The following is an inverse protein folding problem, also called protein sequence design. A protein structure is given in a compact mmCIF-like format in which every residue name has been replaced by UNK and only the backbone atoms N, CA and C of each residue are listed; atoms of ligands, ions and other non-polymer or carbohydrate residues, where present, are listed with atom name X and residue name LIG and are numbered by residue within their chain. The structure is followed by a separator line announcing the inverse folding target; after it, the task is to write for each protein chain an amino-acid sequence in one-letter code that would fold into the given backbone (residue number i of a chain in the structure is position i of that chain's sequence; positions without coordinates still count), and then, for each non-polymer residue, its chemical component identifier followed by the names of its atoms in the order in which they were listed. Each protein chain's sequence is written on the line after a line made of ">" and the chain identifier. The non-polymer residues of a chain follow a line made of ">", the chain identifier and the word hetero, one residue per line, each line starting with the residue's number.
data_IF_808961701880
#
_entry.id   IF_808961701880
#
_cell.length_a   1.000
_cell.length_b   1.000
_cell.length_c   1.000
_cell.angle_alpha   90.00
_cell.angle_beta   90.00
_cell.angle_gamma   90.00
#
_symmetry.space_group_name_H-M   'P 1'
#
loop_
_entity.id
_entity.type
_entity.pdbx_description
1 polymer ?
#
# COMPACT_ATOMS: atom_id res chain seq x y z
N UNK A 1 -2.70 -4.76 -6.91
CA UNK A 1 -1.94 -5.88 -6.94
C UNK A 1 -1.85 -6.45 -5.99
N UNK A 2 -2.19 -6.28 -4.36
CA UNK A 2 -2.54 -6.83 -3.60
C UNK A 2 -3.31 -8.42 -3.35
N UNK A 3 -4.78 -8.16 -4.25
CA UNK A 3 -5.48 -9.17 -4.64
C UNK A 3 -4.28 -10.29 -5.17
N UNK A 4 -3.63 -10.64 -6.31
CA UNK A 4 -2.69 -11.24 -7.00
C UNK A 4 -1.91 -11.51 -5.98
N UNK A 5 -0.81 -10.88 -5.50
CA UNK A 5 0.08 -11.28 -4.35
C UNK A 5 -0.85 -12.87 -3.23
N UNK A 6 -2.00 -11.78 -2.37
CA UNK A 6 -2.07 -12.76 -1.28
C UNK A 6 -2.92 -14.02 -2.03
N UNK A 7 -3.37 -14.18 -3.18
CA UNK A 7 -4.05 -15.59 -3.96
C UNK A 7 -3.07 -16.30 -4.65
N UNK A 8 -1.30 -15.44 -4.87
CA UNK A 8 -0.77 -16.33 -4.82
C UNK A 8 -0.15 -17.34 -3.71
N UNK A 9 0.35 -16.44 -2.68
CA UNK A 9 0.67 -16.74 -1.48
C UNK A 9 -0.26 -17.74 -0.63
N UNK A 10 -1.34 -17.98 -0.84
CA UNK A 10 -2.52 -19.01 -0.12
C UNK A 10 -2.11 -20.05 -0.95
N UNK A 11 -1.44 -20.06 -2.17
CA UNK A 11 -1.94 -21.29 -2.88
C UNK A 11 -0.14 -22.11 -2.96
N UNK A 12 0.72 -20.79 -2.83
CA UNK A 12 1.93 -21.44 -3.10
C UNK A 12 2.89 -21.37 -2.16
N UNK A 13 3.33 -22.17 -1.61
CA UNK A 13 4.98 -22.03 -0.63
C UNK A 13 6.14 -21.43 -1.31
N UNK A 14 6.06 -20.19 -0.49
CA UNK A 14 7.12 -18.98 -1.01
C UNK A 14 8.48 -19.22 -0.26
N UNK A 15 9.73 -19.35 -0.29
CA UNK A 15 10.67 -18.31 0.37
C UNK A 15 10.38 -16.80 0.34
N UNK A 16 11.09 -16.79 1.83
CA UNK A 16 10.90 -15.08 2.35
C UNK A 16 11.71 -14.15 1.31
N UNK A 17 12.74 -14.50 0.64
CA UNK A 17 13.72 -14.25 0.05
C UNK A 17 12.80 -13.95 -1.56
N UNK A 18 12.30 -14.84 -1.82
CA UNK A 18 11.56 -14.11 -3.14
C UNK A 18 10.04 -13.71 -3.18
N UNK A 19 10.09 -13.00 -1.67
CA UNK A 19 8.89 -12.37 -1.75
C UNK A 19 8.69 -10.56 -2.25
N UNK A 20 9.99 -10.47 -2.21
CA UNK A 20 9.95 -8.77 -3.31
C UNK A 20 9.82 -8.43 -4.73
N UNK A 21 10.53 -10.07 -5.21
CA UNK A 21 10.35 -10.49 -6.46
C UNK A 21 8.86 -10.49 -7.21
N UNK A 22 8.41 -11.69 -6.31
CA UNK A 22 7.08 -11.45 -6.52
C UNK A 22 5.93 -10.33 -6.29
N UNK A 23 6.10 -9.80 -5.22
CA UNK A 23 5.33 -8.42 -4.99
C UNK A 23 5.94 -7.32 -6.10
N UNK A 24 6.93 -7.32 -6.90
CA UNK A 24 7.39 -6.25 -8.23
C UNK A 24 6.72 -6.91 -8.91
N UNK A 25 6.30 -8.39 -9.31
CA UNK A 25 5.79 -9.06 -10.06
C UNK A 25 4.35 -9.02 -10.11
N UNK A 26 3.61 -9.36 -8.93
CA UNK A 26 2.19 -8.69 -9.16
C UNK A 26 1.77 -7.68 -9.43
N UNK A 27 2.70 -6.77 -9.34
CA UNK A 27 2.18 -4.68 -9.16
C UNK A 27 2.23 -4.97 -10.93
N UNK A 28 3.44 -5.83 -11.58
CA UNK A 28 3.68 -5.76 -13.34
C UNK A 28 2.31 -6.10 -13.98
N UNK A 29 2.23 -7.31 -13.25
CA UNK A 29 0.98 -8.22 -13.72
C UNK A 29 -0.35 -7.36 -13.76
N UNK A 30 -0.35 -6.27 -12.86
CA UNK A 30 -2.10 -5.37 -12.61
C UNK A 30 -1.54 -4.16 -13.22
N UNK A 31 -0.81 -3.77 -13.59
CA UNK A 31 0.11 -2.41 -14.32
C UNK A 31 -1.11 -3.04 -15.69
N UNK A 32 -0.11 -4.67 -16.49
CA UNK A 32 -0.49 -5.03 -17.49
C UNK A 32 -2.20 -4.84 -17.76
N UNK A 33 -2.72 -5.66 -16.82
CA UNK A 33 -4.15 -6.10 -16.62
C UNK A 33 -4.51 -4.09 -16.64
N UNK A 34 -4.29 -3.00 -15.73
CA UNK A 34 -5.22 -1.89 -15.91
C UNK A 34 -5.14 -1.14 -17.18
N UNK A 35 -3.58 -1.70 -17.78
CA UNK A 35 -3.68 -0.85 -19.34
C UNK A 35 -5.20 -1.25 -20.50
N UNK A 36 -4.97 -2.36 -20.20
CA UNK A 36 -6.22 -3.47 -20.95
C UNK A 36 -7.65 -3.29 -20.59
N UNK A 37 -7.97 -2.65 -19.46
CA UNK A 37 -8.88 -2.64 -18.75
C UNK A 37 -9.27 -1.03 -19.38
N UNK A 38 -8.24 -0.33 -19.05
CA UNK A 38 -8.85 1.18 -19.47
C UNK A 38 -8.63 1.82 -20.70
N UNK A 39 -7.91 0.61 -21.55
CA UNK A 39 -7.64 1.01 -23.17
C UNK A 39 -6.63 1.86 -23.29
N UNK A 40 -5.97 2.34 -22.13
CA UNK A 40 -4.80 3.20 -22.34
C UNK A 40 -3.11 2.76 -22.18
N UNK A 41 -2.21 3.04 -22.73
CA UNK A 41 -1.12 2.90 -22.80
C UNK A 41 -0.51 2.45 -21.49
N UNK A 42 0.46 1.99 -21.02
CA UNK A 42 1.04 1.45 -19.68
C UNK A 42 2.03 2.62 -19.21
N UNK A 43 1.76 3.15 -18.38
CA UNK A 43 2.84 4.07 -18.29
C UNK A 43 4.30 4.12 -17.68
N UNK A 44 4.40 2.99 -16.79
CA UNK A 44 5.37 2.13 -16.63
C UNK A 44 6.20 1.43 -16.94
N UNK A 45 7.22 1.32 -17.59
CA UNK A 45 7.95 0.34 -18.01
C UNK A 45 8.42 -1.35 -17.19
N UNK A 46 8.77 -2.15 -17.62
CA UNK A 46 9.28 -3.44 -16.52
C UNK A 46 10.64 -2.87 -15.63
N UNK A 47 11.79 -1.90 -16.66
CA UNK A 47 12.79 -1.69 -16.16
C UNK A 47 12.45 -0.13 -15.28
N UNK A 48 11.68 0.54 -15.45
CA UNK A 48 11.39 2.07 -14.11
C UNK A 48 10.40 0.92 -13.42
N UNK A 49 9.59 0.08 -12.85
CA UNK A 49 9.44 -0.53 -12.00
C UNK A 49 9.91 -1.28 -11.19
N UNK A 50 11.24 -1.99 -11.84
CA UNK A 50 12.36 -2.67 -11.26
C UNK A 50 13.05 -1.61 -10.34
N UNK A 51 13.57 -0.11 -11.11
CA UNK A 51 14.55 0.67 -10.87
C UNK A 51 13.84 1.14 -9.50
N UNK A 52 12.63 1.51 -9.21
CA UNK A 52 11.74 2.19 -8.18
C UNK A 52 11.59 1.40 -7.22
N UNK A 53 11.65 -0.07 -7.60
CA UNK A 53 11.07 -1.21 -6.14
C UNK A 53 12.20 -1.01 -5.28
N UNK A 54 13.43 -0.89 -5.48
CA UNK A 54 14.36 -1.01 -4.85
C UNK A 54 15.07 -2.24 -4.26
N UNK A 55 13.96 -3.66 -5.16
CA UNK A 55 14.05 -5.07 -5.17
C UNK A 55 15.47 -5.15 -5.77
N UNK A 56 16.33 -6.64 -5.03
CA UNK A 56 17.21 -7.21 -5.65
C UNK A 56 16.92 -7.73 -7.26
N UNK A 57 15.53 -7.79 -7.92
CA UNK A 57 15.18 -8.81 -9.50
C UNK A 57 15.39 -7.82 -10.24
N UNK A 58 16.15 -8.38 -11.05
CA UNK A 58 16.34 -8.03 -12.53
C UNK A 58 14.55 -8.16 -13.54
N UNK A 59 14.66 -7.42 -13.98
CA UNK A 59 13.24 -7.60 -15.16
C UNK A 59 13.57 -8.45 -15.83
N UNK A 60 14.39 -9.47 -16.01
CA UNK A 60 13.97 -11.01 -16.62
C UNK A 60 13.17 -11.81 -15.44
N UNK A 61 13.93 -11.40 -14.13
CA UNK A 61 13.23 -11.99 -13.02
C UNK A 61 11.97 -11.66 -12.73
N UNK A 62 11.83 -10.53 -12.88
CA UNK A 62 10.07 -9.91 -13.12
C UNK A 62 9.18 -10.62 -14.31
N UNK A 63 9.92 -10.36 -15.46
CA UNK A 63 9.41 -11.20 -16.47
C UNK A 63 9.01 -12.65 -16.30
N UNK A 64 10.26 -13.33 -15.94
CA UNK A 64 9.58 -14.89 -15.76
C UNK A 64 8.60 -15.01 -14.63
N UNK A 65 8.57 -14.25 -13.62
CA UNK A 65 8.20 -14.48 -12.24
C UNK A 65 6.30 -14.12 -12.93
N UNK A 66 6.12 -13.11 -13.41
CA UNK A 66 4.71 -12.28 -13.87
C UNK A 66 4.40 -13.82 -14.47
N UNK A 67 4.72 -14.78 -15.47
CA UNK A 67 4.39 -15.87 -16.22
C UNK A 67 3.96 -16.74 -15.57
N UNK A 68 4.89 -17.03 -14.21
CA UNK A 68 4.98 -18.10 -13.18
C UNK A 68 2.96 -18.10 -12.70
N UNK A 69 3.04 -16.02 -12.14
CA UNK A 69 1.78 -15.97 -11.40
C UNK A 69 0.88 -16.21 -12.45
N UNK A 70 0.60 -15.62 -13.66
CA UNK A 70 -0.46 -16.26 -14.74
C UNK A 70 -0.52 -17.65 -14.61
N UNK A 71 0.22 -18.42 -14.40
CA UNK A 71 0.36 -20.08 -15.03
C UNK A 71 -0.69 -20.48 -13.62
N UNK A 72 0.10 -20.20 -12.18
CA UNK A 72 -0.55 -20.62 -10.95
C UNK A 72 -1.80 -19.91 -10.94
N UNK A 73 -1.85 -18.72 -10.92
CA UNK A 73 -3.12 -17.97 -10.68
C UNK A 73 -4.22 -18.53 -11.51
N UNK A 74 -4.28 -19.13 -12.65
CA UNK A 74 -4.70 -19.03 -13.97
C UNK A 74 -6.10 -17.61 -14.31
N UNK A 75 -4.53 -16.66 -14.47
CA UNK A 75 -5.38 -15.73 -14.61
C UNK A 75 -5.82 -14.98 -16.07
N UNK A 76 -6.77 -16.43 -15.98
CA UNK A 76 -8.41 -16.23 -17.28
C UNK A 76 -8.31 -14.66 -17.09
N UNK A 77 -9.31 -14.32 -18.15
CA UNK A 77 -9.50 -12.67 -18.18
C UNK A 77 -10.24 -12.43 -17.89
N UNK A 78 -10.91 -13.56 -16.81
CA UNK A 78 -11.91 -13.06 -15.53
C UNK A 78 -11.03 -11.91 -14.59
N UNK A 79 -11.75 -10.86 -14.59
CA UNK A 79 -11.46 -9.42 -13.27
C UNK A 79 -11.43 -10.09 -12.09
N UNK A 80 -10.45 -9.90 -11.19
CA UNK A 80 -10.73 -9.55 -9.85
C UNK A 80 -11.79 -8.31 -9.90
N UNK A 81 -12.50 -8.53 -8.91
CA UNK A 81 -13.58 -7.77 -7.88
C UNK A 81 -12.62 -7.09 -7.07
N UNK A 82 -12.33 -5.92 -6.97
CA UNK A 82 -11.71 -5.12 -5.77
C UNK A 82 -12.72 -4.56 -4.88
N UNK A 83 -11.99 -4.00 -4.37
CA UNK A 83 -13.13 -3.50 -3.12
C UNK A 83 -13.58 -1.88 -3.05
N UNK A 84 -12.82 -1.40 -4.42
CA UNK A 84 -12.95 -0.23 -5.37
C UNK A 84 -14.09 -0.29 -6.06
N UNK A 85 -14.45 -1.63 -6.66
CA UNK A 85 -15.59 -2.15 -7.77
C UNK A 85 -17.09 -2.14 -6.78
N UNK A 86 -16.77 -2.36 -5.54
CA UNK A 86 -17.92 -2.61 -4.79
C UNK A 86 -18.46 -1.05 -4.20
N UNK A 87 -17.29 -0.18 -3.58
CA UNK A 87 -17.56 1.03 -3.45
C UNK A 87 -18.53 1.70 -4.81
N UNK A 88 -17.93 1.75 -5.89
CA UNK A 88 -18.18 2.00 -6.96
C UNK A 88 -19.53 2.00 -7.33
N UNK A 89 -20.01 0.58 -7.10
CA UNK A 89 -21.10 -0.55 -7.42
C UNK A 89 -22.35 0.60 -6.19
N UNK A 90 -21.73 0.55 -4.94
CA UNK A 90 -22.67 1.37 -3.77
C UNK A 90 -23.17 2.63 -4.18
N UNK A 91 -22.23 3.08 -4.52
CA UNK A 91 -22.17 5.13 -5.08
C UNK A 91 -23.09 5.24 -5.94
N UNK A 92 -22.85 4.16 -7.03
CA UNK A 92 -24.26 3.72 -7.99
C UNK A 92 -25.22 3.62 -8.00
N UNK A 93 -25.17 2.32 -7.05
CA UNK A 93 -27.05 2.64 -6.93
C UNK A 93 -27.71 3.39 -5.83
N UNK A 94 -26.81 4.36 -4.81
CA UNK A 94 -27.76 5.26 -4.28
C UNK A 94 -28.12 6.55 -5.08
N UNK A 95 -28.84 6.51 -5.18
CA UNK A 95 -29.54 8.03 -5.51
C UNK A 95 -28.59 8.92 -4.84
N UNK A 96 -28.32 9.73 -5.31
CA UNK A 96 -27.82 11.14 -4.56
C UNK A 96 -28.24 11.88 -3.84
N UNK A 97 -27.08 12.10 -2.41
CA UNK A 97 -26.03 12.23 -2.33
C UNK A 97 -25.24 11.28 -1.77
N UNK A 98 -24.34 10.54 -2.70
CA UNK A 98 -23.33 9.57 -2.26
C UNK A 98 -22.01 9.54 -1.99
N UNK A 99 -21.29 9.36 -1.24
CA UNK A 99 -20.15 9.68 -0.31
C UNK A 99 -18.64 10.02 -1.47
N UNK A 100 -17.93 10.89 -1.32
CA UNK A 100 -16.94 11.55 -2.48
C UNK A 100 -16.32 9.87 -2.75
N UNK A 101 -15.83 10.13 -4.15
CA UNK A 101 -15.23 8.68 -4.35
C UNK A 101 -13.75 8.80 -4.03
N UNK A 102 -13.34 10.02 -4.45
CA UNK A 102 -11.81 10.53 -3.66
C UNK A 102 -11.58 10.03 -2.10
N UNK A 103 -12.77 10.20 -1.77
CA UNK A 103 -12.69 10.35 0.35
C UNK A 103 -12.44 8.36 0.12
N UNK A 104 -13.69 8.08 -0.52
CA UNK A 104 -13.56 6.14 0.04
C UNK A 104 -12.15 5.53 -0.86
N UNK A 105 -11.90 5.79 -2.27
CA UNK A 105 -10.29 5.85 -2.45
C UNK A 105 -9.45 5.73 -1.16
N UNK A 106 -9.10 7.13 -0.46
CA UNK A 106 -8.27 7.12 0.37
C UNK A 106 -8.43 6.25 1.34
N UNK A 107 -9.52 6.28 1.97
CA UNK A 107 -9.91 5.07 3.09
C UNK A 107 -9.97 3.73 2.49
N UNK A 108 -10.25 3.62 1.49
CA UNK A 108 -9.57 2.13 0.72
C UNK A 108 -8.10 1.77 1.21
N UNK A 109 -7.12 2.46 0.75
CA UNK A 109 -5.94 2.99 0.29
C UNK A 109 -4.96 2.27 1.81
N UNK A 110 -5.51 3.01 3.15
CA UNK A 110 -5.28 3.13 4.13
C UNK A 110 -5.37 1.72 4.56
N UNK A 111 -6.75 1.40 4.59
CA UNK A 111 -7.27 0.07 4.96
C UNK A 111 -6.88 -1.08 4.44
N UNK A 112 -6.30 -1.20 2.51
CA UNK A 112 -5.36 -2.49 2.24
C UNK A 112 -4.11 -2.41 2.58
N UNK A 113 -3.49 -1.09 3.33
CA UNK A 113 -2.25 -1.47 4.04
C UNK A 113 -2.02 -2.42 5.02
N UNK A 114 -2.64 -2.63 5.92
CA UNK A 114 -2.94 -3.38 6.74
C UNK A 114 -3.45 -5.17 6.36
N UNK A 115 -2.95 -6.04 6.62
CA UNK A 115 -2.96 -7.67 6.29
C UNK A 115 -4.49 -8.19 6.73
N UNK A 116 -4.99 -7.42 7.84
CA UNK A 116 -6.35 -7.91 8.39
C UNK A 116 -7.25 -7.23 7.41
N UNK A 117 -7.45 -5.90 7.44
CA UNK A 117 -8.65 -5.48 6.39
C UNK A 117 -8.37 -6.03 5.22
N UNK A 118 -7.12 -6.09 4.38
CA UNK A 118 -6.70 -7.06 3.32
C UNK A 118 -7.29 -8.34 2.75
N UNK A 119 -7.33 -8.80 3.81
CA UNK A 119 -7.58 -10.25 4.01
C UNK A 119 -9.23 -10.56 4.31
N UNK A 120 -9.97 -9.16 5.08
CA UNK A 120 -11.78 -9.04 4.78
C UNK A 120 -12.30 -9.48 3.37
N UNK A 121 -13.53 -9.62 3.44
CA UNK A 121 -14.34 -9.99 2.45
C UNK A 121 -14.31 -8.26 1.85
N UNK A 122 -14.24 -8.24 0.26
CA UNK A 122 -14.11 -7.14 -0.07
C UNK A 122 -15.26 -6.27 -0.01
N UNK A 123 -16.46 -7.29 -0.16
CA UNK A 123 -18.10 -6.37 0.21
C UNK A 123 -18.16 -6.01 1.62
N UNK A 124 -18.24 -6.50 2.59
CA UNK A 124 -17.94 -6.33 3.55
C UNK A 124 -16.74 -5.40 4.12
N UNK A 125 -15.46 -5.32 3.47
CA UNK A 125 -14.66 -3.52 3.73
C UNK A 125 -15.20 -2.67 3.14
N UNK A 126 -15.81 -2.75 1.97
CA UNK A 126 -15.67 -1.90 1.32
C UNK A 126 -17.44 -0.97 2.17
N UNK A 127 -18.53 -1.97 2.19
CA UNK A 127 -19.44 -1.84 2.96
C UNK A 127 -19.55 -0.61 4.60
N UNK A 128 -18.35 -1.58 5.09
CA UNK A 128 -17.43 -0.77 6.27
C UNK A 128 -16.93 0.34 6.21
N UNK A 129 -16.70 1.01 5.06
CA UNK A 129 -15.54 2.14 4.71
C UNK A 129 -16.78 3.25 4.35
N UNK A 130 -17.92 2.78 3.26
CA UNK A 130 -19.14 3.34 3.56
C UNK A 130 -20.30 3.83 4.77
N UNK A 131 -20.05 2.90 5.47
CA UNK A 131 -20.94 3.46 6.78
C UNK A 131 -19.76 4.04 7.80
N UNK A 132 -18.63 4.24 7.59
CA UNK A 132 -17.70 5.13 8.16
C UNK A 132 -17.91 6.25 7.62
N UNK A 133 -18.13 6.36 6.12
CA UNK A 133 -17.90 7.89 5.86
C UNK A 133 -19.39 8.58 5.94
N UNK A 134 -21.04 7.89 6.10
CA UNK A 134 -21.98 8.71 6.64
C UNK A 134 -21.86 8.51 7.92
N UNK A 135 -21.23 7.96 9.13
CA UNK A 135 -21.40 7.71 10.02
C UNK A 135 -20.55 9.71 10.75
N UNK A 136 -19.55 9.58 9.28
CA UNK A 136 -19.03 11.05 9.47
C UNK A 136 -19.69 11.51 9.36
N UNK A 137 -20.14 12.08 8.15
CA UNK A 137 -21.01 13.17 7.58
C UNK A 137 -22.33 13.14 8.68
N UNK A 138 -23.18 12.25 9.67
CA UNK A 138 -24.08 12.24 10.41
C UNK A 138 -23.65 13.55 12.13
N UNK A 139 -22.58 12.63 12.23
CA UNK A 139 -21.67 13.63 13.51
C UNK A 139 -21.50 15.30 13.02
N UNK A 140 -20.45 15.65 11.65
CA UNK A 140 -20.52 16.94 11.45
C UNK A 140 -22.51 17.45 11.54
N UNK A 141 -23.09 16.68 10.68
CA UNK A 141 -24.18 17.65 10.68
C UNK A 141 -25.24 17.61 11.85
N UNK A 142 -25.15 16.60 12.77
CA UNK A 142 -25.66 16.74 13.93
C UNK A 142 -24.85 17.93 14.68
N UNK A 143 -23.95 18.38 14.43
CA UNK A 143 -23.62 19.58 14.81
C UNK A 143 -23.97 20.83 14.60
N UNK A 144 -24.54 21.12 13.25
CA UNK A 144 -24.76 22.23 12.76
C UNK A 144 -26.33 22.39 12.32
N UNK A 145 -27.13 21.09 12.91
CA UNK A 145 -28.70 21.14 13.47
C UNK A 145 -29.03 20.97 11.72
N UNK A 146 -28.58 20.75 10.73
CA UNK A 146 -29.52 20.72 9.33
C UNK A 146 -29.58 19.19 9.27
N UNK A 147 -30.79 18.72 9.09
CA UNK A 147 -30.96 17.18 8.87
C UNK A 147 -31.30 17.04 7.42
N UNK A 148 -30.14 16.08 6.62
CA UNK A 148 -31.05 16.32 5.11
C UNK A 148 -31.53 14.90 5.44
N UNK A 149 -32.45 14.40 4.61
CA UNK A 149 -33.37 13.01 4.36
C UNK A 149 -32.44 12.22 3.53
N UNK A 150 -31.49 12.86 2.89
CA UNK A 150 -30.90 12.46 2.13
C UNK A 150 -29.76 11.17 2.43
N UNK A 151 -29.45 11.37 3.97
CA UNK A 151 -28.32 10.69 4.26
C UNK A 151 -29.15 9.58 5.30
N UNK A 152 -30.18 9.98 5.38
CA UNK A 152 -31.13 8.59 6.52
C UNK A 152 -31.41 7.47 5.26
N UNK A 153 -31.63 7.95 4.00
CA UNK A 153 -31.94 6.98 3.36
C UNK A 153 -30.76 6.69 2.59
N UNK A 154 -29.79 7.05 2.30
CA UNK A 154 -28.40 6.09 2.27
C UNK A 154 -27.88 5.14 3.30
N UNK A 155 -28.31 5.57 4.49
CA UNK A 155 -27.96 4.75 6.02
C UNK A 155 -29.30 3.60 5.69
N UNK A 156 -30.07 3.64 5.99
CA UNK A 156 -31.01 2.73 5.55
C UNK A 156 -30.77 1.59 3.77
N UNK A 157 -30.35 2.59 2.79
CA UNK A 157 -30.11 1.70 1.93
C UNK A 157 -28.71 0.69 1.76
N UNK A 158 -27.89 1.22 2.52
CA UNK A 158 -26.80 0.58 2.78
C UNK A 158 -26.69 -0.49 4.10
N UNK A 159 -28.37 -0.49 4.68
CA UNK A 159 -28.68 -1.63 5.85
C UNK A 159 -29.58 -2.59 4.46
N UNK A 160 -30.31 -2.09 4.05
CA UNK A 160 -30.55 -3.14 2.60
C UNK A 160 -29.51 -3.81 2.03
N UNK A 161 -28.59 -2.84 1.64
CA UNK A 161 -27.64 -3.85 0.59
C UNK A 161 -26.94 -4.75 1.66
N UNK A 162 -26.36 -4.38 2.94
CA UNK A 162 -25.99 -5.57 3.96
C UNK A 162 -26.95 -6.77 4.32
N UNK A 163 -28.16 -6.94 3.78
CA UNK A 163 -29.59 -7.48 4.28
C UNK A 163 -29.41 -8.47 2.74
N UNK A 164 -29.21 -7.77 1.70
CA UNK A 164 -29.37 -8.33 0.23
C UNK A 164 -28.52 -9.30 -0.12
N UNK A 165 -26.60 -8.74 0.11
CA UNK A 165 -25.69 -9.45 -0.25
C UNK A 165 -25.74 -10.57 1.09
N UNK A 166 -26.19 -10.82 1.77
CA UNK A 166 -26.38 -11.56 3.21
C UNK A 166 -25.21 -11.80 4.13
N UNK A 167 -24.78 -10.44 4.19
CA UNK A 167 -23.71 -10.12 5.34
C UNK A 167 -23.83 -10.49 6.69
N UNK A 168 -23.30 -11.11 7.31
CA UNK A 168 -23.56 -11.52 8.60
C UNK A 168 -22.88 -10.23 9.91
N UNK A 169 -23.50 -9.97 10.59
CA UNK A 169 -23.28 -8.99 11.57
C UNK A 169 -22.11 -8.77 12.21
N UNK A 170 -22.13 -10.06 12.47
CA UNK A 170 -20.51 -10.56 13.73
C UNK A 170 -19.40 -10.22 12.25
N UNK A 171 -19.38 -10.58 11.18
CA UNK A 171 -18.28 -10.27 10.35
C UNK A 171 -18.14 -8.81 9.79
N UNK A 172 -19.29 -8.29 9.68
CA UNK A 172 -19.08 -6.67 9.43
C UNK A 172 -18.86 -5.80 10.44
N UNK A 173 -19.06 -6.51 11.91
CA UNK A 173 -18.73 -6.01 13.25
C UNK A 173 -16.92 -5.81 13.37
N UNK A 174 -16.45 -7.04 12.83
CA UNK A 174 -15.17 -7.80 12.85
C UNK A 174 -14.39 -6.66 11.82
N UNK A 175 -14.71 -6.88 10.77
CA UNK A 175 -14.18 -5.69 9.49
C UNK A 175 -14.06 -4.44 9.89
N UNK A 176 -15.35 -3.86 10.70
CA UNK A 176 -15.20 -2.91 11.38
C UNK A 176 -14.20 -2.40 12.70
N UNK A 177 -14.23 -3.11 13.39
CA UNK A 177 -13.30 -2.94 14.43
C UNK A 177 -12.02 -3.24 13.98
N UNK A 178 -11.75 -4.04 12.78
CA UNK A 178 -10.23 -3.58 11.85
C UNK A 178 -10.28 -2.66 11.49
N UNK A 179 -10.65 -2.35 10.68
CA UNK A 179 -10.60 -0.99 9.75
C UNK A 179 -10.43 0.73 10.43
N UNK A 180 -11.22 0.69 11.70
CA UNK A 180 -11.19 1.32 12.89
C UNK A 180 -9.72 1.66 13.42
N UNK A 181 -9.16 0.34 14.07
CA UNK A 181 -7.81 0.21 14.35
C UNK A 181 -6.98 0.29 13.57
N UNK A 182 -6.74 0.41 12.26
CA UNK A 182 -6.30 0.37 11.62
C UNK A 182 -6.47 2.24 10.81
N UNK A 183 -7.48 3.18 10.78
CA UNK A 183 -7.54 3.68 10.98
C UNK A 183 -6.92 5.06 11.96
N UNK A 184 -7.02 4.49 13.02
CA UNK A 184 -6.55 5.54 14.48
C UNK A 184 -4.88 5.09 14.08
N UNK A 185 -4.58 4.10 14.44
CA UNK A 185 -3.17 3.99 13.75
C UNK A 185 -2.27 5.17 12.37
N UNK A 186 -3.50 4.98 11.86
CA UNK A 186 -3.07 6.04 10.08
C UNK A 186 -3.05 7.52 11.00
N UNK A 187 -3.90 7.88 11.07
CA UNK A 187 -4.28 9.03 11.70
C UNK A 187 -3.57 9.73 12.82
N UNK A 188 -3.08 8.91 13.73
CA UNK A 188 -2.01 8.81 14.70
C UNK A 188 -0.64 8.82 14.42
N UNK A 189 -0.18 9.23 12.95
CA UNK A 189 0.75 8.68 12.26
C UNK A 189 1.93 7.90 13.23
N UNK A 190 1.16 6.73 13.89
CA UNK A 190 1.70 5.91 14.59
C UNK A 190 3.44 5.03 13.43
N UNK A 191 4.29 5.17 14.31
CA UNK A 191 5.34 4.70 13.09
C UNK A 191 5.24 3.11 12.81
N UNK A 192 5.13 3.23 11.15
CA UNK A 192 5.24 1.97 10.66
C UNK A 192 6.05 0.79 11.42
N UNK A 193 5.34 0.01 12.16
CA UNK A 193 6.44 -1.37 12.54
C UNK A 193 7.47 -2.14 11.90
N UNK A 194 6.79 -1.89 10.54
CA UNK A 194 8.09 -2.68 9.48
C UNK A 194 9.27 -0.82 9.21
N UNK A 195 10.09 -1.22 9.16
CA UNK A 195 10.92 0.20 8.90
C UNK A 195 12.11 -0.31 7.30
N UNK A 196 11.25 0.83 6.48
CA UNK A 196 11.49 -0.04 5.05
C UNK A 196 12.67 0.87 5.43
N UNK A 197 13.77 0.61 4.40
CA UNK A 197 15.28 1.34 4.27
C UNK A 197 14.89 1.99 2.99
N UNK A 198 14.46 3.56 3.48
CA UNK A 198 14.33 4.43 2.12
C UNK A 198 15.75 4.78 1.93
N UNK A 199 16.37 4.19 1.24
CA UNK A 199 17.50 4.63 0.04
C UNK A 199 17.26 5.36 -0.94
N UNK A 200 17.83 6.90 -1.22
CA UNK A 200 17.84 7.98 -2.23
C UNK A 200 18.34 7.61 -3.28
N UNK A 201 17.95 6.98 -4.17
CA UNK A 201 18.66 6.81 -5.36
C UNK A 201 18.17 7.99 -6.00
N UNK A 202 19.38 8.51 -6.20
CA UNK A 202 19.80 9.86 -7.16
C UNK A 202 19.84 9.29 -8.89
N UNK A 203 18.94 9.99 -9.79
CA UNK A 203 18.66 9.57 -11.15
C UNK A 203 20.21 9.53 -11.69
N UNK A 204 20.91 8.85 -13.08
CA UNK A 204 22.32 9.46 -12.88
C UNK A 204 22.63 10.28 -13.45
N UNK A 205 21.07 10.94 -14.44
CA UNK A 205 21.46 12.55 -14.67
C UNK A 205 21.46 13.60 -13.27
N UNK A 206 20.71 13.56 -12.59
CA UNK A 206 20.87 14.05 -10.94
C UNK A 206 21.78 13.84 -10.37
N UNK A 207 22.79 12.68 -10.37
CA UNK A 207 23.80 12.25 -9.87
C UNK A 207 25.42 12.80 -10.46
N UNK A 208 25.54 12.93 -11.47
CA UNK A 208 25.77 13.88 -12.79
C UNK A 208 26.12 15.26 -12.81
N UNK A 209 25.23 15.99 -12.01
CA UNK A 209 24.39 17.68 -11.85
C UNK A 209 25.04 17.68 -10.70
N UNK A 210 24.99 16.63 -9.51
CA UNK A 210 25.63 16.98 -8.01
C UNK A 210 26.87 17.27 -7.79
N UNK A 211 27.65 18.22 -7.63
CA UNK A 211 28.91 18.34 -7.07
C UNK A 211 29.26 17.22 -6.47
N UNK A 212 29.95 16.78 -6.73
CA UNK A 212 30.88 15.59 -5.84
C UNK A 212 30.68 15.84 -4.00
N UNK A 213 29.73 15.02 -3.54
CA UNK A 213 28.85 15.62 -2.26
C UNK A 213 30.42 14.81 -0.79
N UNK A 214 31.01 14.32 -1.67
CA UNK A 214 32.44 13.67 -0.82
C UNK A 214 33.20 14.57 0.43
N UNK A 215 32.76 15.82 -0.37
CA UNK A 215 33.36 17.21 0.97
C UNK A 215 31.81 17.84 1.12
N UNK A 216 30.69 17.66 1.09
CA UNK A 216 29.77 18.15 1.49
C UNK A 216 29.06 17.55 2.99
N UNK A 217 29.95 17.01 4.07
CA UNK A 217 29.80 16.68 5.22
C UNK A 217 28.96 18.18 5.89
N UNK A 218 28.13 18.63 5.20
CA UNK A 218 27.01 19.75 5.83
C UNK A 218 27.08 19.54 7.73
N UNK A 219 27.34 19.75 7.69
CA UNK A 219 27.72 20.21 9.75
C UNK A 219 26.05 21.09 9.89
N UNK A 220 24.79 20.77 8.84
CA UNK A 220 23.46 21.17 9.07
C UNK A 220 23.10 20.30 10.48
N UNK A 221 22.66 21.40 11.21
CA UNK A 221 22.41 21.39 12.73
C UNK A 221 20.86 20.43 12.28
N UNK A 222 21.04 19.21 13.17
CA UNK A 222 19.91 17.77 12.84
C UNK A 222 18.75 18.62 13.35
N UNK A 223 17.99 19.07 12.10
CA UNK A 223 16.90 19.80 12.31
C UNK A 223 15.66 18.37 13.65
N UNK A 224 15.66 19.17 14.67
CA UNK A 224 15.38 18.66 15.21
C UNK A 224 13.45 18.53 14.99
N UNK A 225 13.17 17.17 14.79
CA UNK A 225 11.87 16.56 14.77
C UNK A 225 11.26 16.96 16.20
N UNK A 226 10.24 17.95 16.13
CA UNK A 226 10.09 18.29 17.21
C UNK A 226 9.44 17.24 17.98
N UNK A 227 9.68 17.09 19.17
CA UNK A 227 9.08 15.75 20.33
C UNK A 227 7.45 16.12 20.98
N UNK A 228 6.36 16.29 20.39
CA UNK A 228 5.57 16.01 20.88
C UNK A 228 5.45 14.34 21.30
N UNK A 229 5.93 13.66 20.93
CA UNK A 229 6.25 12.31 21.66
C UNK A 229 6.78 12.65 23.48
N UNK A 230 6.55 12.55 24.20
CA UNK A 230 7.25 12.60 25.65
C UNK A 230 8.17 11.38 25.89
N UNK A 231 9.86 12.20 26.14
CA UNK A 231 10.58 11.16 26.59
C UNK A 231 10.91 10.09 26.94
N UNK A 232 11.66 9.27 26.01
CA UNK A 232 12.46 7.97 26.46
C UNK A 232 12.99 7.82 25.73
N UNK A 233 13.68 8.10 24.51
CA UNK A 233 15.13 7.47 24.37
C UNK A 233 15.81 7.98 24.14
N UNK A 234 17.16 6.89 24.53
CA UNK A 234 18.62 7.86 25.06
C UNK A 234 19.27 7.94 24.05
N UNK A 235 20.08 9.09 24.17
CA UNK A 235 20.92 9.64 23.20
C UNK A 235 21.84 9.22 22.03
N UNK A 236 21.74 9.40 20.92
CA UNK A 236 22.16 8.28 19.79
C UNK A 236 23.82 9.02 19.57
N UNK A 237 24.56 8.96 20.39
CA UNK A 237 25.80 8.90 19.99
C UNK A 237 26.37 8.30 18.53
N UNK A 238 26.61 8.97 17.19
CA UNK A 238 26.92 8.58 16.33
C UNK A 238 28.16 7.74 16.01
N UNK A 239 28.36 7.20 16.37
CA UNK A 239 30.08 6.34 15.96
C UNK A 239 29.68 5.65 14.85
N UNK A 240 30.78 5.98 14.09
CA UNK A 240 30.83 5.38 12.70
C UNK A 240 30.25 3.82 12.41
N UNK A 241 30.00 3.32 11.03
CA UNK A 241 29.49 1.92 10.78
C UNK A 241 31.13 0.90 10.94
N UNK A 242 30.68 0.56 12.46
CA UNK A 242 31.11 -0.72 13.00
C UNK A 242 29.92 -1.92 12.46
N UNK A 243 30.73 -2.68 11.49
CA UNK A 243 29.64 -3.62 11.07
C UNK A 243 29.57 -5.28 11.85
N UNK A 244 28.46 -5.05 12.59
CA UNK A 244 28.52 -6.13 13.16
C UNK A 244 28.51 -7.90 12.61
N UNK A 245 29.14 -8.35 12.19
CA UNK A 245 29.69 -9.25 11.88
C UNK A 245 29.06 -10.29 12.79
N UNK A 246 27.54 -10.54 12.38
CA UNK A 246 26.65 -11.74 12.50
C UNK A 246 26.73 -12.92 11.52
N UNK A 247 27.38 -13.80 11.58
CA UNK A 247 27.53 -14.85 10.88
C UNK A 247 26.38 -15.62 11.14
N UNK A 248 25.19 -15.18 10.14
CA UNK A 248 24.23 -16.19 9.80
C UNK A 248 23.46 -16.08 8.23
N UNK A 249 24.26 -16.15 7.41
CA UNK A 249 24.34 -16.22 6.03
C UNK A 249 23.31 -16.20 5.06
N UNK A 250 22.94 -14.37 4.79
CA UNK A 250 21.77 -14.12 4.02
C UNK A 250 22.47 -13.87 2.77
N UNK A 251 22.87 -14.54 1.82
CA UNK A 251 23.47 -14.73 0.42
C UNK A 251 22.36 -13.90 -0.18
N UNK A 252 22.82 -12.60 -0.66
CA UNK A 252 21.90 -11.58 -0.79
C UNK A 252 23.04 -10.55 -1.79
N UNK A 253 23.20 -10.71 -3.60
CA UNK A 253 23.97 -10.54 -3.82
C UNK A 253 24.25 -8.76 -3.72
N UNK A 254 25.44 -8.06 -2.88
CA UNK A 254 25.25 -6.53 -2.80
C UNK A 254 25.84 -6.61 -3.89
N UNK A 255 25.11 -5.33 -4.70
CA UNK A 255 25.37 -4.98 -6.05
C UNK A 255 27.15 -4.49 -5.99
N UNK A 256 27.53 -4.86 -6.91
CA UNK A 256 29.16 -5.09 -7.01
C UNK A 256 30.00 -3.06 -6.91
N UNK A 257 30.53 -3.12 -5.70
CA UNK A 257 31.22 -2.03 -5.59
C UNK A 257 31.96 -1.82 -6.49
N UNK A 258 31.78 -0.80 -7.67
CA UNK A 258 32.97 -0.36 -8.88
C UNK A 258 33.97 0.35 -8.14
N UNK A 259 35.33 -0.66 -8.36
CA UNK A 259 36.26 -0.12 -8.11
C UNK A 259 36.90 1.82 -8.60
N UNK A 260 36.76 2.51 -8.20
CA UNK A 260 37.14 3.66 -8.97
C UNK A 260 38.85 3.50 -8.74
N UNK A 261 39.08 3.02 -9.92
CA UNK A 261 40.48 3.86 -10.08
C UNK A 261 41.02 5.13 -9.96
N UNK A 262 41.51 5.52 -9.18
CA UNK A 262 42.30 6.68 -9.13
C UNK A 262 43.57 6.34 -10.04
N UNK A 263 43.28 6.92 -11.61
CA UNK A 263 44.83 7.27 -12.05
C UNK A 263 45.57 8.48 -11.24
N UNK A 264 46.72 8.58 -11.05
CA UNK A 264 47.83 9.16 -10.78
C UNK A 264 48.03 10.41 -11.49
#
# INVERSE_FOLDING_TARGET
>A
PDDIYYRFLTKMKVRPCHVPCITVSCMNVALDEHAELTKQARTVSIEELVSVSQSACTWRDVARMSRVLADKLALNNARAVTPLHWLRLVRSLAAAPAPQESELVNLLEIAICDAGCANARMSELALVIVYHQLEKQLTEWARHKDVSEELYYLYEFAAQLQAYCNMSETSLLRTRDLFRTVLSRYEGRCAAPQRQRLVWRLSERTLKVLRPTDRLTSLLPTIEEQHLATDTTPSRNRTGSESSESEETSDWPRSPVLPVYCSN
#
